data_IF_370855454842
#
_entry.id   IF_370855454842
#
_cell.length_a   1.000
_cell.length_b   1.000
_cell.length_c   1.000
_cell.angle_alpha   90.00
_cell.angle_beta   90.00
_cell.angle_gamma   90.00
#
_symmetry.space_group_name_H-M   'P 1'
#
loop_
_entity.id
_entity.type
_entity.pdbx_description
1 polymer ?
#
# COMPACT_ATOMS: atom_id res chain seq x y z
N UNK A 1 51.54 1.88 -0.44
CA UNK A 1 51.62 0.30 -0.28
C UNK A 1 51.81 0.31 0.57
N UNK A 2 50.84 -0.42 1.69
CA UNK A 2 51.31 -0.91 3.32
C UNK A 2 51.75 -2.45 2.76
N UNK A 3 52.11 -2.69 3.81
CA UNK A 3 52.76 -4.31 4.09
C UNK A 3 51.73 -5.25 3.49
N UNK A 4 50.22 -5.30 2.91
CA UNK A 4 49.88 -5.86 2.65
C UNK A 4 49.49 -5.93 0.68
N UNK A 5 50.16 -5.16 0.55
CA UNK A 5 50.07 -4.75 -1.38
C UNK A 5 48.56 -4.12 -1.42
N UNK A 6 48.00 -3.59 -1.16
CA UNK A 6 46.40 -3.02 -1.22
C UNK A 6 46.76 -1.53 -1.98
N UNK A 7 46.27 -0.98 -2.56
CA UNK A 7 46.13 0.73 -3.41
C UNK A 7 45.28 1.08 -2.44
N UNK A 8 46.08 2.06 -1.97
CA UNK A 8 44.79 2.95 -1.28
C UNK A 8 43.53 3.64 -2.23
N UNK A 9 42.09 2.54 -1.78
CA UNK A 9 40.93 3.42 -2.55
C UNK A 9 40.61 4.68 -1.81
N UNK A 10 41.12 5.48 -2.22
CA UNK A 10 40.41 6.94 -1.46
C UNK A 10 38.92 6.97 -1.63
N UNK A 11 38.52 6.83 -0.21
CA UNK A 11 36.81 6.98 -0.08
C UNK A 11 36.58 8.40 -0.76
N UNK A 12 35.64 8.05 -1.94
CA UNK A 12 35.09 9.39 -2.29
C UNK A 12 34.10 9.96 -1.04
N UNK A 13 34.31 11.10 -0.73
CA UNK A 13 34.00 11.93 0.59
C UNK A 13 32.43 11.89 0.20
N UNK A 14 32.07 11.08 1.30
CA UNK A 14 30.98 10.83 1.82
C UNK A 14 30.22 12.55 1.70
N UNK A 15 29.33 12.50 0.83
CA UNK A 15 28.05 13.97 0.94
C UNK A 15 27.76 13.99 2.00
N UNK A 16 27.64 14.58 2.96
CA UNK A 16 26.90 14.95 3.97
C UNK A 16 25.67 15.11 3.70
N UNK A 17 24.72 14.10 3.96
CA UNK A 17 23.39 14.01 3.40
C UNK A 17 22.80 14.81 4.77
N UNK A 18 22.79 16.08 5.34
CA UNK A 18 21.80 17.06 5.66
C UNK A 18 20.36 16.69 5.48
N UNK A 19 19.57 16.17 6.24
CA UNK A 19 18.13 16.42 6.63
C UNK A 19 17.36 17.13 5.65
N UNK A 20 16.66 16.69 4.94
CA UNK A 20 15.52 17.52 4.81
C UNK A 20 15.81 18.66 3.95
N UNK A 21 16.55 18.92 2.86
CA UNK A 21 16.55 20.40 2.45
C UNK A 21 15.80 20.37 0.80
N UNK A 22 15.74 21.75 0.60
CA UNK A 22 14.37 22.10 -0.51
C UNK A 22 14.11 21.91 -1.50
N UNK A 23 13.36 21.45 -2.35
CA UNK A 23 12.73 21.45 -3.34
C UNK A 23 13.59 22.26 -4.78
N UNK A 24 14.30 20.98 -5.97
CA UNK A 24 14.55 21.72 -6.73
C UNK A 24 13.71 21.97 -7.85
N UNK A 25 13.41 22.51 -8.58
CA UNK A 25 12.16 23.12 -9.50
C UNK A 25 12.67 22.14 -10.69
N UNK A 26 12.44 20.99 -10.80
CA UNK A 26 12.29 20.96 -12.38
C UNK A 26 11.82 21.10 -13.58
N UNK A 27 11.54 21.67 -14.56
CA UNK A 27 11.21 22.06 -15.70
C UNK A 27 10.14 21.14 -16.28
N UNK A 28 9.21 21.07 -16.47
CA UNK A 28 8.33 20.16 -17.45
C UNK A 28 8.12 20.23 -18.59
N UNK A 29 8.76 19.06 -19.16
CA UNK A 29 8.18 19.18 -21.10
C UNK A 29 8.17 17.61 -20.98
N UNK A 30 6.98 16.72 -21.01
CA UNK A 30 6.69 15.66 -21.68
C UNK A 30 5.36 15.72 -22.81
N UNK A 31 5.94 15.50 -23.80
CA UNK A 31 4.78 15.74 -24.68
C UNK A 31 3.82 14.43 -24.48
N UNK A 32 2.07 15.03 -24.90
CA UNK A 32 1.37 14.01 -24.59
C UNK A 32 0.56 13.90 -26.07
N UNK A 33 1.00 12.36 -26.35
CA UNK A 33 0.29 11.83 -27.18
C UNK A 33 0.19 10.48 -27.17
N UNK A 34 -0.49 9.11 -26.43
CA UNK A 34 -0.92 8.08 -27.03
C UNK A 34 -2.65 7.93 -27.43
N UNK A 35 -2.43 7.11 -28.57
CA UNK A 35 -4.21 6.80 -28.86
C UNK A 35 -4.75 5.82 -27.80
N UNK A 36 -6.18 6.78 -27.39
CA UNK A 36 -6.80 6.16 -26.64
C UNK A 36 -7.84 5.12 -27.45
N UNK A 37 -8.05 3.94 -27.32
CA UNK A 37 -9.11 3.01 -28.08
C UNK A 37 -10.55 3.42 -27.80
N UNK A 38 -11.40 3.50 -29.23
CA UNK A 38 -12.96 3.92 -28.30
C UNK A 38 -14.03 3.00 -27.70
N UNK A 39 -14.33 2.70 -26.52
CA UNK A 39 -15.22 1.36 -26.10
C UNK A 39 -16.62 2.61 -26.28
N UNK A 40 -17.59 1.62 -26.58
CA UNK A 40 -19.08 2.26 -26.93
C UNK A 40 -19.93 2.70 -25.25
N UNK A 41 -21.12 3.02 -25.76
CA UNK A 41 -21.86 3.74 -24.45
C UNK A 41 -21.71 2.07 -23.51
N UNK A 42 -21.88 2.58 -22.03
CA UNK A 42 -21.93 1.79 -21.42
C UNK A 42 -22.38 3.13 -19.83
N UNK A 43 -23.74 2.35 -19.52
CA UNK A 43 -24.45 3.88 -18.36
C UNK A 43 -23.46 4.36 -17.59
N UNK A 44 -23.40 5.73 -17.31
CA UNK A 44 -22.43 6.40 -16.76
C UNK A 44 -22.22 6.36 -15.27
N UNK A 45 -21.45 4.91 -14.92
CA UNK A 45 -20.61 5.29 -13.20
C UNK A 45 -19.65 5.88 -13.40
N UNK A 46 -20.48 7.11 -12.18
CA UNK A 46 -19.72 8.11 -11.82
C UNK A 46 -18.33 7.57 -10.86
N UNK A 47 -17.44 7.49 -11.22
CA UNK A 47 -16.11 7.33 -10.17
C UNK A 47 -16.02 7.91 -9.41
N UNK A 48 -16.43 7.07 -8.35
CA UNK A 48 -16.92 7.24 -6.96
C UNK A 48 -15.71 6.80 -5.76
N UNK A 49 -15.49 7.85 -4.89
CA UNK A 49 -14.33 7.38 -4.19
C UNK A 49 -15.16 6.67 -3.05
N UNK A 50 -14.56 5.58 -2.63
CA UNK A 50 -14.49 4.32 -1.19
C UNK A 50 -13.88 3.91 -0.28
N UNK A 51 -14.39 3.97 0.73
CA UNK A 51 -13.28 3.78 1.86
C UNK A 51 -14.20 3.12 2.96
N UNK A 52 -13.74 2.75 3.89
CA UNK A 52 -14.55 2.19 5.26
C UNK A 52 -14.03 3.09 6.75
N UNK A 53 -15.11 2.74 7.68
CA UNK A 53 -14.91 3.12 8.94
C UNK A 53 -15.24 1.92 9.90
N UNK A 54 -14.27 1.95 10.75
CA UNK A 54 -14.74 1.49 11.89
C UNK A 54 -15.07 2.21 13.01
N UNK A 55 -16.33 1.92 13.88
CA UNK A 55 -16.86 2.40 14.75
C UNK A 55 -16.44 1.95 15.96
N UNK A 56 -16.54 2.82 16.46
CA UNK A 56 -15.88 2.73 18.24
C UNK A 56 -17.43 3.29 19.18
N UNK A 57 -18.26 3.86 18.52
CA UNK A 57 -19.43 4.55 19.16
C UNK A 57 -20.48 4.11 17.84
N UNK A 58 -21.65 4.46 18.27
CA UNK A 58 -22.84 4.80 17.60
C UNK A 58 -23.05 5.95 16.92
N UNK A 59 -23.61 6.27 15.81
CA UNK A 59 -23.86 7.34 15.01
C UNK A 59 -25.41 8.14 15.24
N UNK A 60 -25.28 9.27 15.44
CA UNK A 60 -26.72 8.89 15.92
C UNK A 60 -27.67 10.20 14.84
N UNK A 61 -26.87 10.09 13.78
CA UNK A 61 -27.18 10.65 12.30
C UNK A 61 -28.89 10.57 11.73
N UNK A 62 -28.79 9.70 11.41
CA UNK A 62 -29.81 8.86 10.96
C UNK A 62 -30.26 8.34 12.07
N UNK A 63 -29.84 7.43 12.11
CA UNK A 63 -30.83 6.15 13.51
C UNK A 63 -29.81 6.25 14.57
N UNK A 64 -31.12 6.99 15.94
CA UNK A 64 -30.02 7.14 16.63
C UNK A 64 -30.42 5.95 18.05
N UNK A 65 -30.54 4.88 17.14
CA UNK A 65 -30.38 3.09 17.61
C UNK A 65 -29.55 2.57 17.15
N UNK A 66 -28.52 3.00 16.09
CA UNK A 66 -27.29 2.23 15.70
C UNK A 66 -26.69 2.18 16.56
N UNK A 67 -25.92 1.18 17.29
CA UNK A 67 -25.02 0.82 18.17
C UNK A 67 -23.69 0.54 17.24
N UNK A 68 -22.16 0.88 17.86
CA UNK A 68 -21.52 0.49 16.77
C UNK A 68 -21.45 -0.76 16.48
N UNK A 69 -21.65 -1.57 16.92
CA UNK A 69 -21.75 -3.22 16.46
C UNK A 69 -22.93 -3.74 15.53
N UNK A 70 -23.63 -2.57 15.63
CA UNK A 70 -24.67 -2.25 14.47
C UNK A 70 -24.17 -1.89 13.14
N UNK A 71 -23.47 -0.61 13.23
CA UNK A 71 -22.54 -0.30 12.13
C UNK A 71 -21.29 -1.23 11.62
N UNK A 72 -20.47 -1.66 12.56
CA UNK A 72 -19.42 -2.16 11.98
C UNK A 72 -20.03 -3.60 11.09
N UNK A 73 -20.72 -4.32 12.08
CA UNK A 73 -21.39 -5.69 11.12
C UNK A 73 -22.81 -5.76 10.24
N UNK A 74 -23.34 -4.52 9.90
CA UNK A 74 -24.50 -4.59 9.56
C UNK A 74 -24.11 -3.69 7.82
N UNK A 75 -24.58 -3.86 6.83
CA UNK A 75 -24.52 -3.23 5.56
C UNK A 75 -24.98 -1.96 5.53
N UNK A 76 -24.10 -0.91 6.03
CA UNK A 76 -24.43 0.74 5.94
C UNK A 76 -23.39 1.19 5.26
N UNK A 77 -23.73 2.65 4.96
CA UNK A 77 -23.09 3.43 4.06
C UNK A 77 -22.90 4.88 4.79
N UNK A 78 -22.04 5.66 4.67
CA UNK A 78 -21.56 7.13 4.65
C UNK A 78 -21.77 8.01 3.42
N UNK A 79 -22.36 9.42 3.44
CA UNK A 79 -22.64 10.13 2.61
C UNK A 79 -22.85 11.35 2.79
N UNK A 80 -22.00 12.20 1.98
CA UNK A 80 -22.26 13.66 2.27
C UNK A 80 -23.82 14.52 2.92
N UNK A 81 -24.27 14.08 1.96
CA UNK A 81 -26.41 14.23 2.02
C UNK A 81 -26.77 13.76 2.95
N UNK A 82 -26.60 13.20 3.86
CA UNK A 82 -27.25 13.01 5.39
C UNK A 82 -27.28 14.49 5.77
N UNK A 83 -28.82 14.55 6.43
CA UNK A 83 -29.86 13.56 6.48
C UNK A 83 -31.21 13.15 5.30
N UNK A 84 -31.18 13.69 4.39
CA UNK A 84 -31.55 13.69 2.66
C UNK A 84 -31.68 12.11 2.45
N UNK A 85 -30.66 11.78 2.28
CA UNK A 85 -30.03 10.61 2.05
C UNK A 85 -30.59 9.23 3.30
N UNK A 86 -30.73 9.34 4.25
CA UNK A 86 -31.38 8.39 5.86
C UNK A 86 -32.32 7.68 5.23
N UNK A 87 -31.48 6.20 5.22
CA UNK A 87 -32.59 5.16 4.76
C UNK A 87 -32.22 4.54 3.89
N UNK A 88 -32.06 5.42 2.52
CA UNK A 88 -31.81 5.18 1.34
C UNK A 88 -30.79 4.52 1.16
N UNK A 89 -30.54 3.31 0.15
CA UNK A 89 -29.76 2.41 -0.36
C UNK A 89 -29.08 2.66 -1.77
N UNK A 90 -27.56 2.60 -1.71
CA UNK A 90 -27.23 2.62 -2.51
C UNK A 90 -25.96 1.42 -2.74
N UNK A 91 -25.26 1.04 -4.13
CA UNK A 91 -24.86 -0.61 -4.39
C UNK A 91 -23.46 0.36 -5.06
N UNK A 92 -22.46 -0.66 -4.38
CA UNK A 92 -20.89 -0.34 -5.02
C UNK A 92 -20.20 -1.72 -5.82
N UNK A 93 -19.63 -1.23 -6.68
CA UNK A 93 -19.57 -2.19 -6.92
C UNK A 93 -17.48 -2.65 -7.28
N UNK A 94 -16.96 -3.58 -7.05
CA UNK A 94 -15.49 -3.18 -6.90
C UNK A 94 -15.25 -4.86 -7.79
N UNK A 95 -14.04 -4.69 -9.01
CA UNK A 95 -13.80 -6.10 -9.24
C UNK A 95 -14.72 -7.54 -9.60
N UNK A 96 -15.93 -6.37 -9.90
CA UNK A 96 -17.01 -7.58 -10.32
C UNK A 96 -17.94 -7.90 -9.54
N UNK A 97 -17.50 -7.62 -7.59
CA UNK A 97 -18.47 -8.02 -6.73
C UNK A 97 -19.29 -6.61 -5.73
N UNK A 98 -21.06 -6.58 -5.98
CA UNK A 98 -21.54 -5.69 -5.73
C UNK A 98 -22.25 -5.55 -4.76
N UNK A 99 -22.08 -4.43 -3.72
CA UNK A 99 -22.67 -4.71 -1.99
C UNK A 99 -23.50 -3.72 -2.39
N UNK A 100 -24.81 -3.62 -1.91
CA UNK A 100 -25.62 -2.73 -1.27
C UNK A 100 -26.22 -2.13 0.09
N UNK A 101 -25.84 -1.67 0.44
CA UNK A 101 -26.03 -0.83 1.33
C UNK A 101 -26.81 0.57 2.03
N UNK A 102 -27.08 0.65 3.22
CA UNK A 102 -27.86 1.47 3.61
C UNK A 102 -27.24 3.05 3.78
N UNK A 103 -27.45 3.70 3.74
CA UNK A 103 -26.91 5.32 4.29
C UNK A 103 -27.64 5.70 5.74
N UNK A 104 -26.31 5.66 6.89
CA UNK A 104 -26.44 5.79 8.00
C UNK A 104 -25.81 6.78 8.97
N UNK A 105 -24.73 7.73 8.02
CA UNK A 105 -24.22 8.63 9.32
C UNK A 105 -23.71 9.34 7.76
N UNK A 106 -23.39 10.36 8.21
CA UNK A 106 -22.50 11.65 7.65
C UNK A 106 -21.32 11.68 7.60
N UNK A 107 -20.61 11.39 6.30
CA UNK A 107 -19.33 11.86 6.28
C UNK A 107 -19.32 13.19 5.81
N UNK A 108 -17.79 13.98 5.46
CA UNK A 108 -16.98 15.20 5.24
C UNK A 108 -16.17 15.26 3.91
N UNK A 109 -16.38 14.05 3.04
CA UNK A 109 -15.47 13.59 2.10
C UNK A 109 -15.85 14.51 0.91
N UNK A 110 -17.62 15.13 0.69
CA UNK A 110 -18.02 15.90 -0.61
C UNK A 110 -18.70 14.62 -1.01
N UNK A 111 -19.58 15.14 -2.32
CA UNK A 111 -20.35 14.67 -3.42
C UNK A 111 -20.11 13.34 -3.68
N UNK A 112 -18.46 13.14 -4.05
CA UNK A 112 -17.90 12.10 -4.49
C UNK A 112 -17.87 10.98 -3.89
N UNK A 113 -17.52 11.12 -2.41
CA UNK A 113 -16.90 10.18 -1.62
C UNK A 113 -18.34 9.35 -0.63
N UNK A 114 -17.91 8.22 -0.41
CA UNK A 114 -18.63 7.34 0.43
C UNK A 114 -17.90 6.17 1.45
N UNK A 115 -18.31 6.17 2.87
CA UNK A 115 -17.63 5.16 3.36
C UNK A 115 -18.52 4.17 3.62
N UNK A 116 -17.96 2.56 3.50
CA UNK A 116 -18.75 1.69 3.82
C UNK A 116 -18.59 1.49 5.45
N UNK A 117 -19.51 0.32 5.90
CA UNK A 117 -19.13 -0.15 7.00
C UNK A 117 -18.15 -1.53 7.00
N UNK A 118 -17.50 -1.66 7.65
CA UNK A 118 -16.28 -2.31 7.62
C UNK A 118 -16.97 -4.01 7.30
N UNK A 119 -18.07 -4.53 7.62
CA UNK A 119 -18.76 -5.35 7.20
C UNK A 119 -19.19 -5.43 5.62
N UNK A 120 -19.84 -4.56 4.82
CA UNK A 120 -19.92 -4.07 3.71
C UNK A 120 -18.65 -3.57 2.67
N UNK A 121 -17.84 -3.19 3.23
CA UNK A 121 -16.11 -3.53 2.54
C UNK A 121 -15.70 -4.62 2.78
N UNK A 122 -15.74 -5.45 4.06
CA UNK A 122 -15.06 -6.45 3.35
C UNK A 122 -15.81 -7.55 2.48
N UNK A 123 -17.23 -7.23 2.89
CA UNK A 123 -18.18 -7.87 1.24
C UNK A 123 -17.93 -7.61 -0.46
N UNK A 124 -17.19 -6.10 -0.21
CA UNK A 124 -17.40 -5.35 -1.52
C UNK A 124 -15.74 -5.69 -2.25
N UNK A 125 -14.68 -6.36 -1.18
CA UNK A 125 -13.37 -6.85 -2.04
C UNK A 125 -13.85 -8.60 -2.33
N UNK A 126 -14.90 -8.67 -1.61
CA UNK A 126 -14.93 -10.43 -1.83
C UNK A 126 -14.56 -11.48 -0.72
N UNK A 127 -14.55 -10.77 0.00
CA UNK A 127 -13.73 -11.28 1.30
C UNK A 127 -14.76 -11.71 2.32
N UNK A 128 -14.90 -13.15 3.14
CA UNK A 128 -15.62 -13.32 4.28
C UNK A 128 -15.31 -13.39 5.41
N UNK A 129 -15.36 -12.78 6.12
CA UNK A 129 -14.61 -12.45 7.80
C UNK A 129 -16.01 -11.88 8.23
N UNK A 130 -16.38 -12.64 9.52
CA UNK A 130 -17.05 -12.30 10.59
C UNK A 130 -16.68 -10.25 11.75
N UNK A 131 -17.14 -9.56 11.21
CA UNK A 131 -16.58 -8.15 12.17
C UNK A 131 -17.03 -7.84 12.92
N UNK A 132 -17.33 -8.81 13.62
CA UNK A 132 -18.15 -8.79 15.45
C UNK A 132 -16.34 -9.81 15.97
N UNK A 133 -15.69 -10.29 15.26
CA UNK A 133 -14.90 -10.93 16.01
C UNK A 133 -13.80 -10.05 16.39
N UNK A 134 -13.48 -8.95 15.60
CA UNK A 134 -12.25 -7.56 15.49
C UNK A 134 -12.80 -6.60 16.64
N UNK A 135 -12.21 -5.77 17.19
CA UNK A 135 -12.26 -4.96 18.24
C UNK A 135 -11.52 -3.56 17.64
N UNK A 136 -10.69 -3.53 16.52
CA UNK A 136 -10.07 -2.10 16.32
C UNK A 136 -9.95 -2.10 14.88
N UNK A 137 -9.90 -1.07 14.35
CA UNK A 137 -9.58 -1.14 12.69
C UNK A 137 -8.58 -1.68 12.22
N UNK A 138 -7.21 -2.01 13.25
CA UNK A 138 -5.85 -2.98 12.34
C UNK A 138 -6.55 -4.18 12.71
N UNK A 139 -7.07 -4.66 13.41
CA UNK A 139 -6.86 -5.89 13.11
C UNK A 139 -7.69 -6.46 12.29
N UNK A 140 -8.53 -5.91 11.52
CA UNK A 140 -9.50 -6.06 10.48
C UNK A 140 -9.29 -6.01 9.34
N UNK A 141 -8.22 -5.05 9.08
CA UNK A 141 -7.67 -4.55 8.00
C UNK A 141 -7.01 -5.17 7.05
N UNK A 142 -5.98 -6.34 7.97
CA UNK A 142 -5.40 -7.38 7.69
C UNK A 142 -5.97 -8.75 6.83
N UNK A 143 -7.70 -9.04 7.73
CA UNK A 143 -8.18 -10.57 7.14
C UNK A 143 -8.69 -9.50 6.03
N UNK A 144 -9.16 -8.39 5.61
CA UNK A 144 -9.81 -8.11 4.69
C UNK A 144 -9.25 -7.68 3.25
N UNK A 145 -8.06 -7.77 3.70
CA UNK A 145 -6.49 -7.79 2.89
C UNK A 145 -7.14 -6.25 2.44
N UNK A 146 -7.38 -5.07 2.83
CA UNK A 146 -7.51 -3.81 2.55
C UNK A 146 -6.46 -3.15 1.53
N UNK A 147 -6.42 -2.80 -0.01
CA UNK A 147 -6.00 -2.43 -1.02
C UNK A 147 -5.29 -0.87 -0.41
N UNK A 148 -6.10 -0.15 0.50
CA UNK A 148 -5.97 1.19 1.31
C UNK A 148 -4.99 1.42 1.90
N UNK A 149 -4.36 0.75 2.66
CA UNK A 149 -3.75 0.60 3.63
C UNK A 149 -2.73 -0.49 4.43
N UNK A 150 -2.35 -1.11 3.26
CA UNK A 150 -1.02 -2.07 3.96
C UNK A 150 0.05 -1.39 3.17
N UNK A 151 0.73 -0.49 4.61
CA UNK A 151 2.02 -0.21 4.05
C UNK A 151 2.85 -1.21 4.41
N UNK A 152 3.01 -2.00 3.71
CA UNK A 152 4.19 -2.99 3.87
C UNK A 152 5.31 -2.18 3.90
N UNK A 153 6.42 -2.33 4.32
CA UNK A 153 7.19 -0.81 4.56
C UNK A 153 8.49 -1.03 3.02
N UNK A 154 9.44 -0.09 3.03
CA UNK A 154 10.40 -0.33 1.50
C UNK A 154 10.59 -1.53 1.80
N UNK A 155 11.50 -2.62 2.70
CA UNK A 155 11.67 -3.67 1.84
C UNK A 155 11.02 -4.52 1.22
N UNK A 156 9.61 -4.48 1.08
CA UNK A 156 8.70 -5.12 0.54
C UNK A 156 8.63 -4.52 -0.98
N UNK A 157 8.80 -3.39 -0.95
CA UNK A 157 8.73 -2.23 -2.43
C UNK A 157 9.72 -2.91 -3.00
N UNK A 158 10.60 -3.13 -2.14
CA UNK A 158 12.52 -3.68 -3.25
C UNK A 158 11.62 -4.82 -3.48
N UNK A 159 11.22 -5.90 -2.66
CA UNK A 159 11.15 -7.28 -2.75
C UNK A 159 10.63 -7.65 -3.96
N UNK A 160 8.93 -6.91 -3.98
CA UNK A 160 8.07 -7.10 -5.31
C UNK A 160 8.58 -6.68 -6.16
N UNK A 161 8.78 -5.36 -6.40
CA UNK A 161 8.92 -4.47 -7.86
C UNK A 161 10.00 -4.84 -8.52
N UNK A 162 11.65 -4.83 -7.23
CA UNK A 162 12.83 -5.12 -7.95
C UNK A 162 12.83 -6.93 -8.24
N UNK A 163 12.33 -7.82 -8.06
CA UNK A 163 12.90 -8.57 -8.33
C UNK A 163 12.49 -9.33 -9.50
N UNK A 164 11.14 -8.26 -9.89
CA UNK A 164 11.01 -8.66 -11.54
C UNK A 164 11.83 -8.25 -12.76
N UNK A 165 13.13 -7.69 -12.31
CA UNK A 165 14.45 -7.48 -12.87
C UNK A 165 15.12 -7.96 -12.46
N UNK A 166 15.13 -9.27 -11.45
CA UNK A 166 16.28 -10.06 -11.16
C UNK A 166 16.13 -11.36 -11.99
N UNK A 167 16.84 -11.73 -12.51
CA UNK A 167 17.61 -13.09 -13.74
C UNK A 167 18.58 -14.15 -12.53
N UNK A 168 17.56 -14.71 -12.04
CA UNK A 168 17.94 -15.82 -11.19
C UNK A 168 18.60 -17.23 -11.88
N UNK A 169 18.64 -17.11 -13.07
CA UNK A 169 19.84 -18.37 -13.85
C UNK A 169 20.80 -17.70 -13.73
N UNK A 170 21.22 -16.53 -14.32
CA UNK A 170 22.61 -15.34 -14.38
C UNK A 170 22.87 -14.85 -13.00
N UNK A 171 21.67 -15.04 -12.22
CA UNK A 171 22.25 -14.24 -10.70
C UNK A 171 22.61 -12.39 -10.98
N UNK A 172 21.86 -11.55 -12.07
CA UNK A 172 22.15 -10.21 -12.39
C UNK A 172 21.24 -9.67 -12.34
N UNK A 173 21.25 -8.62 -12.65
CA UNK A 173 20.28 -7.26 -12.62
C UNK A 173 20.08 -7.58 -14.52
N UNK A 174 18.20 -7.52 -14.93
CA UNK A 174 18.06 -7.05 -16.40
C UNK A 174 18.13 -5.84 -16.28
N UNK A 175 19.28 -5.39 -16.42
CA UNK A 175 19.32 -3.39 -16.81
C UNK A 175 20.34 -2.62 -15.79
N UNK A 176 19.89 -1.42 -15.33
CA UNK A 176 20.99 -0.98 -14.62
C UNK A 176 20.63 -1.60 -13.26
N UNK A 177 21.96 -2.01 -12.50
CA UNK A 177 22.06 -1.76 -11.21
C UNK A 177 21.18 -1.26 -9.93
N UNK A 178 20.68 -0.34 -10.36
CA UNK A 178 19.85 0.54 -9.48
C UNK A 178 18.46 -0.02 -9.26
N UNK A 179 18.26 -0.70 -10.38
CA UNK A 179 16.81 -1.69 -10.34
C UNK A 179 16.87 -2.86 -9.36
N UNK A 180 17.91 -3.42 -9.19
CA UNK A 180 17.54 -4.39 -8.54
C UNK A 180 18.65 -4.94 -6.94
N UNK A 181 18.92 -3.35 -6.89
CA UNK A 181 20.39 -3.05 -5.81
C UNK A 181 20.04 -3.39 -4.35
N UNK A 182 18.30 -2.99 -4.11
CA UNK A 182 18.15 -3.18 -3.27
C UNK A 182 17.74 -4.95 -2.45
N UNK A 183 17.01 -5.23 -3.97
CA UNK A 183 16.08 -6.44 -3.69
C UNK A 183 17.51 -7.67 -3.41
N UNK A 184 18.62 -7.47 -4.61
CA UNK A 184 19.45 -8.38 -3.99
C UNK A 184 20.42 -8.25 -3.41
N UNK A 185 20.53 -7.01 -2.31
CA UNK A 185 21.14 -7.02 -0.93
C UNK A 185 20.00 -7.50 0.17
N UNK A 186 18.79 -7.13 -0.38
CA UNK A 186 17.88 -7.93 1.05
C UNK A 186 17.87 -9.14 1.10
N UNK A 187 17.50 -10.04 -0.48
CA UNK A 187 17.67 -10.97 0.14
C UNK A 187 18.85 -12.21 -0.54
N UNK A 188 20.18 -11.66 -0.85
CA UNK A 188 21.10 -12.22 -0.05
C UNK A 188 21.52 -12.82 0.75
N UNK A 189 21.93 -14.27 0.67
CA UNK A 189 22.28 -14.90 2.09
C UNK A 189 23.61 -14.66 2.52
N UNK A 190 24.43 -14.54 1.58
CA UNK A 190 25.51 -13.50 1.82
C UNK A 190 25.65 -12.36 3.34
N UNK A 191 24.56 -12.05 2.77
CA UNK A 191 24.29 -10.43 4.30
C UNK A 191 23.79 -11.18 5.32
N UNK A 192 24.48 -10.74 6.43
CA UNK A 192 24.86 -11.48 7.83
C UNK A 192 24.05 -10.55 9.13
N UNK A 193 23.89 -8.99 8.22
CA UNK A 193 23.32 -7.77 9.21
C UNK A 193 23.10 -7.02 8.53
N UNK A 194 22.35 -6.38 8.80
CA UNK A 194 20.73 -5.03 7.90
C UNK A 194 21.08 -4.23 9.50
N UNK A 195 21.18 -2.75 9.24
CA UNK A 195 20.65 -1.56 9.72
C UNK A 195 20.06 -0.54 8.85
N UNK A 196 18.43 -0.26 9.31
CA UNK A 196 17.69 0.37 8.36
C UNK A 196 17.29 1.83 9.54
N UNK A 197 17.23 3.06 9.03
CA UNK A 197 17.06 4.02 9.08
C UNK A 197 15.88 4.47 8.34
N UNK A 198 14.89 5.53 8.78
CA UNK A 198 13.69 6.34 8.24
C UNK A 198 13.48 7.60 8.84
N UNK A 199 13.54 8.45 7.60
CA UNK A 199 12.68 9.90 8.10
C UNK A 199 11.52 10.29 6.99
N UNK A 200 10.61 11.03 8.10
CA UNK A 200 9.59 11.76 7.48
C UNK A 200 10.38 13.00 6.63
N UNK A 201 10.02 13.47 5.70
CA UNK A 201 10.45 14.45 4.63
C UNK A 201 9.09 15.13 3.96
N UNK A 202 9.09 16.27 3.63
CA UNK A 202 7.75 16.99 3.00
C UNK A 202 7.75 16.78 1.87
N UNK A 203 8.26 16.09 0.98
CA UNK A 203 8.29 15.17 -0.32
C UNK A 203 8.39 13.37 -0.35
N UNK A 204 8.08 13.15 1.13
CA UNK A 204 7.54 11.84 1.34
C UNK A 204 8.49 11.09 2.68
N UNK A 205 8.93 9.75 2.42
CA UNK A 205 8.78 9.13 3.45
C UNK A 205 10.63 8.42 2.91
N UNK A 206 11.67 8.54 3.22
CA UNK A 206 12.86 7.97 3.19
C UNK A 206 13.43 6.88 4.30
N UNK A 207 13.15 5.82 3.28
CA UNK A 207 14.02 4.23 4.17
C UNK A 207 15.52 4.27 3.84
N UNK A 208 16.19 4.03 3.77
CA UNK A 208 17.86 3.42 4.12
C UNK A 208 17.86 2.34 4.56
N UNK A 209 18.87 1.29 4.22
CA UNK A 209 19.48 0.34 4.90
C UNK A 209 20.73 -0.02 4.46
N UNK A 210 21.95 0.26 5.57
CA UNK A 210 22.77 -0.41 4.92
C UNK A 210 23.21 -1.87 5.47
N UNK A 211 24.36 -2.14 5.03
CA UNK A 211 24.09 -4.06 4.60
C UNK A 211 26.03 -3.79 5.28
N UNK A 212 25.86 -5.05 6.48
CA UNK A 212 27.31 -4.92 6.35
C UNK A 212 27.69 -6.58 5.40
N UNK A 213 29.01 -6.52 5.07
CA UNK A 213 28.96 -7.20 3.54
C UNK A 213 28.17 -6.96 2.20
N UNK A 214 28.15 -6.06 1.71
CA UNK A 214 27.24 -5.59 0.85
C UNK A 214 28.18 -7.01 -0.63
N UNK A 215 27.02 -7.41 -1.20
CA UNK A 215 28.11 -8.61 -2.07
C UNK A 215 27.77 -7.88 -3.59
N UNK A 216 28.80 -7.58 -4.50
CA UNK A 216 29.54 -7.23 -5.43
C UNK A 216 28.51 -8.05 -6.52
N UNK A 217 28.48 -9.31 -6.60
CA UNK A 217 27.60 -10.48 -7.27
C UNK A 217 27.10 -11.35 -6.02
N UNK A 218 25.80 -10.84 -5.93
CA UNK A 218 24.77 -11.58 -4.53
C UNK A 218 24.08 -13.15 -5.83
N UNK A 219 24.66 -14.05 -4.59
CA UNK A 219 24.07 -15.41 -5.34
C UNK A 219 22.80 -15.51 -4.50
N UNK A 220 21.65 -14.70 -5.15
CA UNK A 220 20.22 -14.88 -4.96
C UNK A 220 19.31 -16.03 -5.19
N UNK A 221 18.46 -17.02 -4.63
CA UNK A 221 17.83 -18.22 -5.27
C UNK A 221 16.47 -17.45 -4.52
N UNK A 222 15.41 -17.71 -5.49
CA UNK A 222 14.02 -17.38 -5.49
C UNK A 222 13.47 -18.18 -3.87
N UNK A 223 12.88 -17.59 -2.96
CA UNK A 223 12.21 -17.90 -1.80
C UNK A 223 11.01 -19.11 -2.28
N UNK A 224 11.46 -20.21 -1.66
CA UNK A 224 10.78 -21.22 -1.73
C UNK A 224 9.69 -21.74 -0.70
N UNK A 225 8.23 -22.42 -0.92
CA UNK A 225 7.96 -23.24 0.20
C UNK A 225 6.40 -21.96 0.45
N UNK A 226 6.73 -20.57 0.31
CA UNK A 226 5.81 -19.53 0.20
C UNK A 226 5.40 -18.84 -0.96
N UNK A 227 4.70 -18.19 -1.42
CA UNK A 227 4.00 -17.66 -2.59
C UNK A 227 3.95 -16.20 -2.23
N UNK A 228 4.38 -15.21 -3.37
CA UNK A 228 4.22 -13.73 -3.11
C UNK A 228 2.87 -13.71 -1.63
N UNK A 229 1.63 -13.94 -2.42
CA UNK A 229 0.84 -13.14 -1.22
C UNK A 229 0.64 -14.08 -0.30
N UNK A 230 1.40 -15.40 0.11
CA UNK A 230 1.45 -15.41 1.61
C UNK A 230 2.74 -14.94 2.30
N UNK A 231 3.77 -14.44 1.46
CA UNK A 231 4.98 -13.99 2.12
C UNK A 231 4.26 -12.44 2.94
N UNK A 232 4.05 -11.98 1.74
CA UNK A 232 3.03 -10.25 1.96
C UNK A 232 2.48 -10.27 2.92
N UNK A 233 1.37 -11.56 3.44
CA UNK A 233 0.56 -11.76 4.29
C UNK A 233 1.07 -12.18 5.93
N UNK A 234 2.64 -12.35 5.68
CA UNK A 234 3.27 -12.52 6.92
C UNK A 234 3.85 -11.62 7.35
N UNK A 235 4.26 -10.40 6.47
CA UNK A 235 5.06 -9.55 6.93
C UNK A 235 4.10 -7.75 7.46
N UNK A 236 2.81 -7.98 7.00
CA UNK A 236 1.36 -6.97 7.59
C UNK A 236 1.49 -7.56 9.40
N UNK A 237 1.97 -7.02 9.95
CA UNK A 237 1.38 -7.59 11.78
C UNK A 237 0.15 -6.39 12.15
#
# INVERSE_FOLDING_TARGET
>A
VDAHGRLPYTYAPVPSINSCDTPVAVSSAVPTSVPQPTRGPSAAGVTKHVTWNFFTSGSPDCFASLTKDDLNSGLFAGAENIPADCGKTASFTYNGVTVTATYAWRTTGGQGYNELSPQAFANLLGVQVNVANFTRAEALQLPINDPGYVVVGASWLWYDEEETFWNYGSNTCNGDWAKCGHFSNLISPDVKSIACGWSQCANGNYVWCNYNTPVKNPKVSPIRGITKPQLLASLVV
#
